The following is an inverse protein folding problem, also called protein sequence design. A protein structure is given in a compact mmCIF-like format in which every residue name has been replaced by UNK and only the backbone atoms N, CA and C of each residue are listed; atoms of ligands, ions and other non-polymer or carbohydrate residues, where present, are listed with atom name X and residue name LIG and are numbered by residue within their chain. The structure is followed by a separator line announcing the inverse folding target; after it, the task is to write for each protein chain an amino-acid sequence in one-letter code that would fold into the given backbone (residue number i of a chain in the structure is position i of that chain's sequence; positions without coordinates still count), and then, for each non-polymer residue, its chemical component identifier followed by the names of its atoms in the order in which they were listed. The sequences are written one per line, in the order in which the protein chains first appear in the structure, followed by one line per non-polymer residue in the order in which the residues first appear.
data_IF_705436335926
#
_entry.id   IF_705436335926
#
_cell.length_a   1.000
_cell.length_b   1.000
_cell.length_c   1.000
_cell.angle_alpha   90.00
_cell.angle_beta   90.00
_cell.angle_gamma   90.00
#
_symmetry.space_group_name_H-M   'P 1'
#
loop_
_entity.id
_entity.type
_entity.pdbx_description
1 polymer ?
#
# COMPACT_ATOMS: atom_id res chain seq x y z
N UNK A 1 10.19 -46.83 -45.34
CA UNK A 1 9.69 -47.03 -44.13
C UNK A 1 10.04 -45.95 -43.39
N UNK A 2 9.48 -44.69 -43.04
CA UNK A 2 10.38 -43.22 -42.07
C UNK A 2 10.54 -43.49 -40.80
N UNK A 3 11.95 -43.47 -40.60
CA UNK A 3 12.80 -43.36 -39.01
C UNK A 3 11.93 -41.92 -38.58
N UNK A 4 11.57 -42.16 -37.66
CA UNK A 4 10.67 -41.02 -36.30
C UNK A 4 11.55 -40.71 -35.47
N UNK A 5 12.21 -39.53 -35.54
CA UNK A 5 12.92 -39.13 -34.46
C UNK A 5 12.03 -38.50 -33.66
N UNK A 6 12.12 -39.26 -32.33
CA UNK A 6 11.54 -38.66 -31.36
C UNK A 6 12.60 -37.51 -30.49
N UNK A 7 11.96 -36.29 -30.50
CA UNK A 7 12.54 -35.27 -30.35
C UNK A 7 12.16 -34.79 -29.08
N UNK A 8 12.65 -35.18 -27.59
CA UNK A 8 12.11 -35.14 -26.23
C UNK A 8 12.28 -33.59 -25.95
N UNK A 9 11.37 -32.72 -26.16
CA UNK A 9 11.64 -31.38 -25.26
C UNK A 9 11.85 -31.24 -23.99
N UNK A 10 12.10 -31.44 -23.24
CA UNK A 10 12.90 -30.87 -21.57
C UNK A 10 12.46 -29.80 -21.47
N UNK A 11 11.10 -29.51 -20.58
CA UNK A 11 10.63 -27.97 -20.44
C UNK A 11 11.42 -27.94 -19.63
N UNK A 12 12.69 -27.46 -19.29
CA UNK A 12 13.77 -26.77 -18.26
C UNK A 12 12.22 -25.91 -16.81
N UNK A 13 11.85 -26.71 -16.20
CA UNK A 13 11.06 -26.06 -15.42
C UNK A 13 12.35 -25.38 -14.31
N UNK A 14 12.75 -23.81 -14.32
CA UNK A 14 13.37 -22.92 -13.56
C UNK A 14 12.63 -22.93 -12.15
N UNK A 15 13.00 -23.21 -10.98
CA UNK A 15 12.35 -22.97 -9.78
C UNK A 15 12.71 -21.61 -9.98
N UNK A 16 11.06 -21.32 -9.09
CA UNK A 16 10.99 -19.85 -8.76
C UNK A 16 11.51 -19.11 -7.76
N UNK A 17 13.02 -18.09 -7.99
CA UNK A 17 13.60 -18.08 -7.36
C UNK A 17 13.21 -17.26 -6.23
N UNK A 18 13.30 -17.35 -4.96
CA UNK A 18 12.91 -16.45 -3.92
C UNK A 18 13.56 -15.04 -4.02
N UNK A 19 12.51 -14.26 -4.35
CA UNK A 19 12.98 -12.87 -4.70
C UNK A 19 12.66 -11.79 -2.94
N UNK A 20 13.99 -11.30 -3.42
CA UNK A 20 14.44 -10.39 -1.66
C UNK A 20 13.46 -9.14 -1.88
N UNK A 21 12.84 -8.89 -1.22
CA UNK A 21 11.68 -7.80 -1.34
C UNK A 21 12.32 -6.46 0.06
N UNK A 22 12.64 -5.63 -0.33
CA UNK A 22 13.33 -4.50 0.30
C UNK A 22 12.18 -3.84 0.82
N UNK A 23 11.93 -2.76 1.78
CA UNK A 23 10.95 -1.33 1.79
C UNK A 23 11.31 -0.29 1.08
N UNK A 24 10.99 0.42 -0.01
CA UNK A 24 11.39 1.59 -0.79
C UNK A 24 11.54 3.06 0.56
N UNK A 25 12.78 3.44 -0.35
CA UNK A 25 12.84 4.57 0.40
C UNK A 25 12.18 5.59 -0.35
N UNK A 26 11.39 6.85 0.85
CA UNK A 26 10.77 7.43 -0.20
C UNK A 26 10.89 8.53 -0.55
N UNK A 27 12.18 8.50 -1.02
CA UNK A 27 12.60 9.91 -1.82
C UNK A 27 12.39 9.51 -3.18
N UNK A 28 12.13 8.25 -3.56
CA UNK A 28 11.46 7.83 -4.91
C UNK A 28 10.03 7.50 -5.63
N UNK A 29 9.60 8.13 -3.80
CA UNK A 29 8.15 7.69 -3.66
C UNK A 29 7.36 9.40 -4.67
N UNK A 30 6.30 8.98 -5.39
CA UNK A 30 5.48 10.23 -6.03
C UNK A 30 4.11 9.62 -6.02
N UNK A 31 3.44 10.79 -6.10
CA UNK A 31 1.91 11.15 -5.85
C UNK A 31 1.34 10.53 -7.12
N UNK A 32 0.10 9.62 -7.40
CA UNK A 32 -0.58 9.22 -8.23
C UNK A 32 -1.96 10.61 -8.70
N UNK A 33 -2.22 11.06 -7.67
CA UNK A 33 -3.17 12.41 -7.68
C UNK A 33 -2.72 13.37 -6.55
N UNK A 34 -3.86 14.24 -6.85
CA UNK A 34 -3.50 15.37 -5.74
C UNK A 34 -4.30 15.14 -4.24
N UNK A 35 -3.41 15.75 -3.45
CA UNK A 35 -4.49 15.82 -2.51
C UNK A 35 -5.96 16.95 -2.46
N UNK A 36 -6.85 16.27 -1.61
CA UNK A 36 -8.44 16.48 -1.87
C UNK A 36 -8.06 18.45 -1.62
N UNK A 37 -8.23 19.13 -2.50
CA UNK A 37 -8.89 20.62 -1.72
C UNK A 37 -9.95 20.77 -0.76
N UNK A 38 -9.13 21.74 -0.27
CA UNK A 38 -10.34 22.04 1.01
C UNK A 38 -12.01 22.35 0.81
N UNK A 39 -12.53 22.61 -0.30
CA UNK A 39 -13.59 22.61 -0.81
C UNK A 39 -14.04 21.07 -0.95
N UNK A 40 -13.26 20.15 -1.75
CA UNK A 40 -13.64 18.63 -1.39
C UNK A 40 -13.93 18.04 -0.02
N UNK A 41 -13.07 18.34 0.44
CA UNK A 41 -13.28 17.70 1.99
C UNK A 41 -14.53 18.55 2.57
N UNK A 42 -14.70 19.73 2.82
CA UNK A 42 -16.26 20.28 3.14
C UNK A 42 -17.23 19.41 2.74
N UNK A 43 -16.97 19.03 1.32
CA UNK A 43 -18.06 18.43 0.15
C UNK A 43 -18.32 17.42 0.89
N UNK A 44 -16.86 16.50 0.60
CA UNK A 44 -17.17 15.05 1.49
C UNK A 44 -17.68 14.83 3.17
N UNK A 45 -16.96 15.67 3.53
CA UNK A 45 -17.46 16.01 5.69
C UNK A 45 -19.01 15.74 5.32
N UNK A 46 -19.74 17.05 4.27
CA UNK A 46 -20.97 17.08 4.73
C UNK A 46 -21.68 15.53 4.15
N UNK A 47 -20.97 14.82 3.32
CA UNK A 47 -22.23 14.10 2.76
C UNK A 47 -21.92 12.61 3.81
N UNK A 48 -20.53 12.68 4.22
CA UNK A 48 -19.86 11.53 5.16
C UNK A 48 -20.71 11.19 6.36
N UNK A 49 -21.01 12.62 7.04
CA UNK A 49 -21.41 12.87 8.08
C UNK A 49 -22.76 13.40 8.36
N UNK A 50 -23.75 13.10 7.17
CA UNK A 50 -25.01 13.23 7.32
C UNK A 50 -25.58 12.50 8.03
N UNK A 51 -26.85 12.30 8.91
CA UNK A 51 -27.38 11.83 9.30
C UNK A 51 -28.22 10.25 9.11
N UNK A 52 -28.21 9.75 7.25
CA UNK A 52 -28.38 8.99 6.78
C UNK A 52 -27.12 7.77 6.74
N UNK A 53 -25.61 8.76 6.79
CA UNK A 53 -24.25 7.99 6.44
C UNK A 53 -23.77 7.15 7.32
N UNK A 54 -24.50 7.62 8.63
CA UNK A 54 -24.02 6.91 10.07
C UNK A 54 -23.94 5.18 10.15
N UNK A 55 -24.88 4.55 9.37
CA UNK A 55 -25.49 3.95 9.14
C UNK A 55 -24.82 2.31 8.89
N UNK A 56 -23.24 2.96 8.07
CA UNK A 56 -22.09 2.02 7.61
C UNK A 56 -20.84 2.40 8.70
N UNK A 57 -20.77 3.18 9.63
CA UNK A 57 -19.95 3.52 10.31
C UNK A 57 -19.76 3.16 11.77
N UNK A 58 -19.86 2.20 12.01
CA UNK A 58 -20.63 1.82 13.51
C UNK A 58 -19.30 1.73 14.56
N UNK A 59 -18.44 2.53 13.63
CA UNK A 59 -16.86 2.26 15.42
C UNK A 59 -16.27 3.87 14.89
N UNK A 60 -17.19 4.69 13.61
CA UNK A 60 -16.53 6.40 13.45
C UNK A 60 -16.47 6.72 14.39
N UNK A 61 -16.00 7.12 16.09
CA UNK A 61 -15.48 7.73 16.49
C UNK A 61 -15.94 9.15 16.40
N UNK A 62 -14.63 9.92 17.19
CA UNK A 62 -14.84 11.47 16.86
C UNK A 62 -14.94 11.99 15.06
N UNK A 63 -14.91 10.81 14.33
CA UNK A 63 -14.68 11.52 12.65
C UNK A 63 -15.36 12.77 12.57
N UNK A 64 -16.57 12.37 12.86
CA UNK A 64 -17.69 13.45 12.45
C UNK A 64 -18.49 14.47 13.26
N UNK A 65 -17.34 14.72 14.75
CA UNK A 65 -17.39 15.95 15.90
C UNK A 65 -17.01 17.46 14.84
N UNK A 66 -15.65 17.36 13.96
CA UNK A 66 -14.92 18.11 13.79
C UNK A 66 -14.68 17.61 11.67
N UNK A 67 -14.70 18.98 11.21
CA UNK A 67 -13.60 18.71 10.01
C UNK A 67 -12.32 18.51 10.00
N UNK A 68 -11.70 18.71 11.33
CA UNK A 68 -10.41 18.20 11.46
C UNK A 68 -10.38 16.96 12.00
N UNK A 69 -11.70 16.74 12.50
CA UNK A 69 -11.15 15.01 12.96
C UNK A 69 -11.77 14.28 11.79
N UNK A 70 -12.20 14.37 10.62
CA UNK A 70 -12.86 13.87 9.53
C UNK A 70 -11.40 13.66 8.39
N UNK A 71 -10.48 14.86 8.53
CA UNK A 71 -9.30 15.44 8.09
C UNK A 71 -8.30 14.19 8.11
N UNK A 72 -8.39 13.62 9.18
CA UNK A 72 -7.10 12.82 10.25
C UNK A 72 -8.08 11.58 9.49
N UNK A 73 -8.92 11.02 9.06
CA UNK A 73 -9.05 10.01 7.99
C UNK A 73 -9.16 10.23 6.71
N UNK A 74 -9.40 10.88 6.29
CA UNK A 74 -10.07 11.00 4.93
C UNK A 74 -8.78 12.16 3.52
N UNK A 75 -8.18 12.75 4.46
CA UNK A 75 -6.90 13.86 3.99
C UNK A 75 -5.72 12.84 3.35
N UNK A 76 -6.08 11.94 2.18
CA UNK A 76 -4.66 11.16 2.22
C UNK A 76 -4.95 10.91 0.78
N UNK A 77 -3.75 10.93 0.03
CA UNK A 77 -3.38 10.96 -1.44
C UNK A 77 -2.64 9.60 -1.60
N UNK A 78 -3.24 8.72 -2.63
CA UNK A 78 -2.41 7.19 -3.22
C UNK A 78 -0.83 8.13 -3.67
N UNK A 79 -0.02 7.62 -3.14
CA UNK A 79 1.65 7.68 -3.34
C UNK A 79 1.67 5.95 -3.69
N UNK A 80 2.96 6.21 -4.92
CA UNK A 80 3.83 5.01 -5.07
C UNK A 80 5.25 5.22 -5.19
N UNK A 81 5.92 3.66 -5.22
CA UNK A 81 7.37 3.84 -4.59
C UNK A 81 7.51 2.51 -5.44
N UNK A 82 7.78 2.12 -6.62
CA UNK A 82 8.19 1.04 -7.41
C UNK A 82 6.69 0.07 -7.07
N UNK A 83 6.55 -0.70 -6.89
CA UNK A 83 5.49 -1.81 -6.92
C UNK A 83 5.10 -1.61 -5.74
N UNK A 84 5.26 -0.87 -4.79
CA UNK A 84 4.62 -0.62 -3.54
C UNK A 84 3.90 0.94 -3.29
N UNK A 85 2.63 1.09 -2.84
CA UNK A 85 1.39 1.80 -2.71
C UNK A 85 1.13 2.74 -1.58
N UNK A 86 0.77 3.77 -1.32
CA UNK A 86 0.29 3.89 0.18
C UNK A 86 -1.09 5.21 0.15
N UNK A 87 -1.89 4.97 0.92
CA UNK A 87 -2.38 6.24 1.23
C UNK A 87 -1.98 7.19 2.38
N UNK A 88 -1.05 8.41 1.85
CA UNK A 88 0.03 9.05 2.15
C UNK A 88 -0.67 10.47 3.10
N UNK A 89 -0.99 10.71 4.25
CA UNK A 89 -1.58 12.12 4.75
C UNK A 89 -1.20 13.28 3.99
N UNK A 90 -1.69 14.41 2.97
CA UNK A 90 -2.15 15.42 2.88
C UNK A 90 -1.76 16.31 3.80
N UNK A 91 -1.70 16.37 4.94
CA UNK A 91 -1.17 17.37 6.12
C UNK A 91 0.50 17.83 6.13
N UNK A 92 1.18 16.78 4.93
CA UNK A 92 2.59 17.07 4.90
C UNK A 92 2.51 17.37 3.79
N UNK A 93 4.05 18.25 3.10
CA UNK A 93 4.08 18.56 1.83
C UNK A 93 5.21 17.52 1.22
N UNK A 94 5.36 17.01 -0.30
CA UNK A 94 6.06 16.29 -0.83
C UNK A 94 7.26 15.93 -0.38
N UNK A 95 8.06 16.83 -0.20
CA UNK A 95 9.56 17.11 0.43
C UNK A 95 9.22 16.56 1.83
N UNK A 96 8.08 16.61 2.75
CA UNK A 96 8.19 16.01 3.88
C UNK A 96 7.84 14.62 3.83
N UNK A 97 7.20 14.07 2.75
CA UNK A 97 6.85 13.13 2.57
C UNK A 97 7.67 11.97 2.35
N UNK A 98 8.46 12.51 1.26
CA UNK A 98 9.96 11.50 0.84
C UNK A 98 10.82 11.74 2.47
N UNK A 99 11.10 12.39 2.67
CA UNK A 99 11.86 12.53 4.18
C UNK A 99 11.70 11.25 5.28
N UNK A 100 10.11 10.99 5.28
CA UNK A 100 9.80 9.78 5.95
C UNK A 100 10.65 8.73 6.27
N UNK A 101 11.23 8.51 6.84
CA UNK A 101 12.17 7.06 7.83
C UNK A 101 11.50 5.64 8.09
N UNK A 102 12.14 4.61 7.49
CA UNK A 102 11.13 3.65 7.66
C UNK A 102 11.68 3.18 9.42
N UNK A 103 10.45 2.63 9.75
CA UNK A 103 10.49 2.13 11.36
C UNK A 103 10.11 0.56 11.27
N UNK A 104 9.48 -0.07 10.52
CA UNK A 104 9.26 -1.20 10.36
C UNK A 104 9.15 -1.93 8.74
N UNK A 105 9.13 -3.42 9.13
CA UNK A 105 8.12 -4.06 7.76
C UNK A 105 8.09 -5.45 8.54
N UNK A 106 6.14 -5.61 8.02
CA UNK A 106 5.79 -6.22 8.21
C UNK A 106 5.51 -7.54 6.82
N UNK A 107 4.83 -8.71 7.48
CA UNK A 107 3.96 -9.44 6.11
C UNK A 107 3.01 -10.05 6.85
N UNK A 108 1.36 -9.99 6.08
CA UNK A 108 0.04 -10.18 6.54
C UNK A 108 -0.44 -10.39 5.39
N UNK A 109 -1.00 -11.73 5.78
CA UNK A 109 -2.29 -12.02 4.06
C UNK A 109 -3.64 -11.40 4.50
N UNK A 110 -4.11 -11.03 3.50
CA UNK A 110 -5.13 -10.30 2.99
C UNK A 110 -5.78 -11.11 1.66
N UNK A 111 -6.69 -11.89 2.20
CA UNK A 111 -7.41 -12.89 1.30
C UNK A 111 -6.25 -13.88 0.80
N UNK A 112 -6.64 -14.24 -0.72
CA UNK A 112 -5.37 -15.17 -1.42
C UNK A 112 -4.25 -13.97 -1.28
N UNK A 113 -3.83 -13.27 -0.80
CA UNK A 113 -2.96 -12.27 -1.69
C UNK A 113 -2.10 -11.98 -0.14
N UNK A 114 -0.64 -11.81 -0.62
CA UNK A 114 0.15 -11.72 1.01
C UNK A 114 0.37 -10.21 0.91
N UNK A 115 0.38 -9.56 1.74
CA UNK A 115 0.89 -7.99 2.00
C UNK A 115 1.98 -7.97 2.48
N UNK A 116 3.46 -7.36 2.10
CA UNK A 116 4.73 -6.73 2.67
C UNK A 116 4.33 -5.24 2.86
N UNK A 117 4.07 -4.98 4.15
CA UNK A 117 3.86 -4.05 4.38
C UNK A 117 4.74 -3.12 5.28
N UNK A 118 4.90 -1.90 4.81
CA UNK A 118 6.30 -1.15 5.13
C UNK A 118 5.72 -0.05 6.03
N UNK A 119 6.12 0.41 7.14
CA UNK A 119 5.60 1.14 8.34
C UNK A 119 7.09 2.32 8.43
N UNK A 120 6.14 3.79 8.28
CA UNK A 120 7.33 4.69 8.03
C UNK A 120 6.88 5.68 9.63
N UNK A 121 7.66 6.50 9.36
CA UNK A 121 7.46 7.59 11.03
C UNK A 121 5.92 8.34 10.38
N UNK A 122 5.46 8.59 11.41
CA UNK A 122 3.84 9.16 11.58
C UNK A 122 3.01 8.47 11.13
N UNK A 123 2.77 7.31 11.13
CA UNK A 123 2.15 5.83 10.81
C UNK A 123 2.05 5.95 8.87
N UNK A 124 2.49 6.47 8.39
CA UNK A 124 2.80 6.40 6.98
C UNK A 124 2.98 4.85 6.51
N UNK A 125 2.47 4.53 6.06
CA UNK A 125 2.53 2.90 5.38
C UNK A 125 2.95 2.50 3.30
N UNK A 126 3.58 1.81 3.23
CA UNK A 126 3.85 1.63 1.87
C UNK A 126 3.89 0.34 1.98
N UNK A 127 2.87 -0.24 0.62
CA UNK A 127 2.15 -1.65 0.74
C UNK A 127 2.45 -2.15 -0.62
N UNK A 128 3.37 -3.32 -0.63
CA UNK A 128 2.88 -4.23 -1.86
C UNK A 128 1.93 -5.45 -1.49
N UNK A 129 1.67 -5.42 -2.56
CA UNK A 129 0.46 -6.92 -2.35
C UNK A 129 0.83 -7.96 -3.55
N UNK A 130 1.09 -8.91 -3.18
CA UNK A 130 1.62 -10.01 -4.13
C UNK A 130 0.73 -11.21 -3.93
N UNK A 131 0.69 -11.98 -5.01
CA UNK A 131 0.19 -14.08 -4.67
C UNK A 131 1.15 -15.02 -4.14
N UNK A 132 2.52 -14.63 -3.74
CA UNK A 132 3.61 -14.94 -3.46
C UNK A 132 3.84 -15.46 -2.09
N UNK A 133 4.10 -16.62 -1.18
CA UNK A 133 4.10 -16.54 -0.05
C UNK A 133 5.67 -15.68 0.44
N UNK A 134 5.04 -14.78 0.99
CA UNK A 134 6.87 -14.28 1.90
C UNK A 134 6.99 -14.01 3.47
N UNK A 135 7.97 -14.58 3.54
CA UNK A 135 8.61 -14.57 5.57
C UNK A 135 9.53 -13.11 5.49
N UNK A 136 9.68 -12.81 6.62
CA UNK A 136 10.69 -11.41 7.00
C UNK A 136 11.72 -12.11 7.28
N UNK A 137 12.82 -11.69 6.81
CA UNK A 137 14.55 -12.11 6.88
C UNK A 137 14.99 -10.63 7.23
N UNK A 138 15.72 -10.77 8.54
CA UNK A 138 16.30 -9.34 8.34
C UNK A 138 15.17 -8.04 8.13
N UNK A 139 15.88 -7.51 7.62
CA UNK A 139 15.31 -5.88 7.22
C UNK A 139 14.81 -6.10 5.56
N UNK A 140 14.38 -7.48 4.80
CA UNK A 140 13.90 -7.83 3.62
C UNK A 140 12.57 -8.53 3.57
N UNK A 141 11.80 -8.89 3.03
CA UNK A 141 10.84 -10.04 2.78
C UNK A 141 11.38 -11.16 1.77
N UNK A 142 11.58 -11.94 2.01
CA UNK A 142 11.89 -13.14 1.04
C UNK A 142 10.26 -13.99 0.43
N UNK A 143 9.73 -13.18 -1.06
CA UNK A 143 9.07 -14.47 -1.22
C UNK A 143 9.45 -15.10 -2.51
N UNK A 144 8.25 -16.09 -2.34
CA UNK A 144 8.66 -17.49 -3.19
C UNK A 144 7.72 -17.64 -4.34
#
# INVERSE_FOLDING_TARGET
MLRRLALFLCLAATPALAEDIACPDLSIAQPVGDCPSEEQLKYSYAGYCSDDARMYDKDGGNTCVTLDDFKKLKNHALWEAGDFQGYLHCGRSPEQTRALKLTGMKVAPAGKLTRVVCDYEDGAMMVLRTRRACVINGDKAVCD
#
